data_IF_083616372910
#
_entry.id   IF_083616372910
#
_cell.length_a   1.000
_cell.length_b   1.000
_cell.length_c   1.000
_cell.angle_alpha   90.00
_cell.angle_beta   90.00
_cell.angle_gamma   90.00
#
_symmetry.space_group_name_H-M   'P 1'
#
loop_
_entity.id
_entity.type
_entity.pdbx_description
1 polymer ?
#
# COMPACT_ATOMS: atom_id res chain seq x y z
N UNK A 1 -3.85 20.07 -15.58
CA UNK A 1 -3.13 19.13 -14.47
C UNK A 1 -4.14 18.41 -13.93
N UNK A 2 -4.00 17.43 -13.58
CA UNK A 2 -4.52 16.21 -12.83
C UNK A 2 -4.13 16.78 -11.16
N UNK A 3 -5.31 16.70 -10.79
CA UNK A 3 -5.95 17.24 -9.53
C UNK A 3 -6.59 15.74 -8.59
N UNK A 4 -6.58 14.65 -8.86
CA UNK A 4 -7.46 13.33 -8.84
C UNK A 4 -6.38 13.17 -7.29
N UNK A 5 -7.16 13.01 -6.08
CA UNK A 5 -7.00 12.09 -5.11
C UNK A 5 -7.17 10.41 -5.26
N UNK A 6 -7.62 10.46 -6.53
CA UNK A 6 -7.87 8.66 -6.43
C UNK A 6 -6.60 7.55 -6.59
N UNK A 7 -6.02 7.87 -5.72
CA UNK A 7 -5.04 6.91 -5.64
C UNK A 7 -4.58 6.76 -4.25
N UNK A 8 -3.86 5.54 -3.88
CA UNK A 8 -3.00 5.22 -2.29
C UNK A 8 -1.84 6.11 -1.76
N UNK A 9 -1.29 5.65 -2.99
CA UNK A 9 0.59 6.29 -3.03
C UNK A 9 1.33 6.68 -4.24
N UNK A 10 1.81 7.34 -4.33
CA UNK A 10 3.21 7.51 -5.36
C UNK A 10 4.24 6.99 -5.48
N UNK A 11 5.09 6.51 -6.30
CA UNK A 11 6.39 6.08 -6.21
C UNK A 11 6.89 7.16 -7.07
N UNK A 12 8.41 7.53 -6.29
CA UNK A 12 9.19 8.28 -7.03
C UNK A 12 11.10 7.56 -6.58
N UNK A 13 11.90 8.37 -6.62
CA UNK A 13 13.14 8.29 -6.62
C UNK A 13 13.50 9.36 -6.12
N UNK A 14 13.83 9.23 -4.78
CA UNK A 14 14.64 10.15 -3.41
C UNK A 14 16.01 11.00 -4.00
N UNK A 15 16.16 12.08 -3.41
CA UNK A 15 17.32 13.13 -3.73
C UNK A 15 18.44 12.67 -3.52
N UNK A 16 18.78 11.33 -3.03
CA UNK A 16 19.80 10.71 -2.55
C UNK A 16 20.04 9.51 -4.03
N UNK A 17 19.14 9.37 -4.41
CA UNK A 17 18.58 8.30 -5.52
C UNK A 17 18.28 6.76 -5.02
N UNK A 18 17.36 7.04 -3.87
CA UNK A 18 16.53 5.72 -3.09
C UNK A 18 15.41 5.86 -3.51
N UNK A 19 14.74 4.43 -3.95
CA UNK A 19 13.37 4.24 -4.41
C UNK A 19 12.76 4.54 -3.39
N UNK A 20 11.58 5.34 -3.26
CA UNK A 20 10.38 5.69 -2.37
C UNK A 20 9.15 5.06 -2.85
N UNK A 21 8.36 4.66 -1.84
CA UNK A 21 6.55 4.67 -1.81
C UNK A 21 6.67 5.91 -0.99
N UNK A 22 5.14 7.17 -1.42
CA UNK A 22 4.90 8.17 -0.86
C UNK A 22 3.54 7.61 -0.46
N UNK A 23 2.69 7.76 0.69
CA UNK A 23 1.53 7.49 0.95
C UNK A 23 1.14 8.72 1.04
N UNK A 24 -0.12 9.42 0.37
CA UNK A 24 -0.93 10.37 0.56
C UNK A 24 -0.34 11.83 1.61
N UNK A 25 -0.44 11.33 3.02
CA UNK A 25 -0.23 12.36 3.73
C UNK A 25 1.24 12.65 3.72
N UNK A 26 2.30 11.96 3.20
CA UNK A 26 3.47 12.27 2.78
C UNK A 26 3.53 13.31 1.36
N UNK A 27 2.48 13.07 0.77
CA UNK A 27 2.73 14.39 -0.35
C UNK A 27 1.88 15.28 0.35
N UNK A 28 1.47 15.46 1.69
CA UNK A 28 0.36 16.78 2.01
C UNK A 28 -0.54 16.76 1.45
N UNK A 29 -1.09 15.72 0.56
CA UNK A 29 -2.53 15.47 0.52
C UNK A 29 -3.28 14.58 1.87
N UNK A 30 -4.22 15.09 2.56
CA UNK A 30 -5.55 14.70 3.62
C UNK A 30 -6.71 14.16 3.12
N UNK A 31 -6.62 13.16 3.58
CA UNK A 31 -7.81 12.03 3.07
C UNK A 31 -8.27 12.56 4.46
N UNK A 32 -9.50 13.26 4.76
CA UNK A 32 -10.37 13.57 6.51
C UNK A 32 -10.98 11.96 6.68
N UNK A 33 -10.17 11.16 6.40
CA UNK A 33 -11.34 9.73 6.75
C UNK A 33 -9.73 8.97 7.82
N UNK A 34 -10.56 8.23 9.02
CA UNK A 34 -9.66 7.95 9.87
C UNK A 34 -8.74 6.40 9.80
N UNK A 35 -8.84 6.04 8.29
CA UNK A 35 -7.98 5.25 7.34
C UNK A 35 -6.92 5.79 6.48
N UNK A 36 -6.23 6.54 6.88
CA UNK A 36 -5.37 6.97 5.96
C UNK A 36 -4.14 6.09 5.37
N UNK A 37 -3.86 5.57 3.76
CA UNK A 37 -3.57 5.02 3.14
C UNK A 37 -2.20 4.69 3.60
N UNK A 38 -1.45 3.70 3.34
CA UNK A 38 -0.19 3.51 3.69
C UNK A 38 0.79 2.09 4.29
N UNK A 39 1.86 1.88 4.53
CA UNK A 39 2.93 0.64 4.50
C UNK A 39 2.90 -0.01 5.52
N UNK A 40 3.00 -1.32 5.75
CA UNK A 40 3.58 -1.89 7.21
C UNK A 40 4.40 -2.86 6.52
N UNK A 41 6.25 -2.85 6.43
CA UNK A 41 7.19 -3.75 6.05
C UNK A 41 6.97 -4.79 6.73
N UNK A 42 7.05 -5.93 6.07
CA UNK A 42 7.12 -7.32 6.70
C UNK A 42 8.34 -8.16 6.39
N UNK A 43 8.98 -9.29 7.03
CA UNK A 43 9.84 -9.82 7.26
C UNK A 43 10.03 -11.23 6.61
N UNK A 44 8.47 -11.95 6.53
CA UNK A 44 8.16 -12.93 5.99
C UNK A 44 8.13 -13.30 4.52
N UNK A 45 8.34 -14.39 4.20
CA UNK A 45 8.04 -14.29 2.57
C UNK A 45 6.39 -13.96 2.03
N UNK A 46 6.25 -13.53 1.00
CA UNK A 46 4.99 -13.17 0.28
C UNK A 46 3.88 -14.06 0.43
N UNK A 47 3.88 -15.23 0.75
CA UNK A 47 2.90 -16.37 0.80
C UNK A 47 2.63 -16.60 2.08
N UNK A 48 3.61 -16.36 2.68
CA UNK A 48 3.22 -16.56 4.36
C UNK A 48 2.25 -14.86 4.91
N UNK A 49 2.66 -14.15 4.44
CA UNK A 49 1.83 -12.56 4.58
C UNK A 49 0.38 -13.15 4.67
N UNK A 50 -0.83 -13.74 5.64
CA UNK A 50 -2.04 -14.52 5.15
C UNK A 50 -2.69 -13.59 5.72
N UNK A 51 -2.48 -12.35 6.95
CA UNK A 51 -3.50 -11.32 7.60
C UNK A 51 -2.77 -10.00 7.44
N UNK A 52 -3.60 -8.86 7.77
CA UNK A 52 -3.13 -7.51 7.30
C UNK A 52 -3.17 -7.28 8.90
N UNK A 53 -2.74 -6.37 9.46
CA UNK A 53 -2.57 -6.23 10.97
C UNK A 53 -3.63 -4.82 10.89
N UNK A 54 -4.23 -4.47 12.08
CA UNK A 54 -5.20 -3.29 12.26
C UNK A 54 -4.15 -1.84 12.26
N UNK A 55 -3.02 -1.86 12.80
CA UNK A 55 -2.84 -0.91 13.13
C UNK A 55 -1.01 -1.08 12.94
N UNK A 56 -0.18 0.51 12.84
CA UNK A 56 1.00 0.21 12.55
C UNK A 56 1.69 0.71 11.31
N UNK A 57 1.09 1.18 10.81
CA UNK A 57 1.24 1.67 9.27
C UNK A 57 1.89 3.06 9.23
N UNK A 58 2.68 3.09 8.45
CA UNK A 58 3.37 4.03 7.77
C UNK A 58 2.21 4.87 6.60
N UNK A 59 2.42 6.12 7.17
CA UNK A 59 1.18 6.93 6.80
C UNK A 59 1.52 7.96 5.76
N UNK A 60 2.84 9.07 6.38
CA UNK A 60 2.74 10.54 6.97
C UNK A 60 4.24 10.62 6.04
N UNK A 61 5.11 9.47 6.56
CA UNK A 61 6.72 9.97 5.91
C UNK A 61 6.79 8.68 4.42
N UNK A 62 8.05 9.48 3.89
CA UNK A 62 8.43 7.96 2.24
C UNK A 62 8.64 7.00 3.06
N UNK A 63 8.50 6.00 2.35
CA UNK A 63 9.08 4.61 2.74
C UNK A 63 10.18 4.31 1.87
N UNK A 64 11.02 3.76 2.51
CA UNK A 64 12.62 3.59 1.32
C UNK A 64 12.33 1.76 1.24
N UNK A 65 11.68 1.69 -0.08
CA UNK A 65 12.14 0.77 -1.01
C UNK A 65 13.02 0.19 -1.53
N UNK A 66 13.21 -1.63 -1.81
CA UNK A 66 14.16 -2.18 -2.01
C UNK A 66 13.59 -3.72 -2.42
N UNK A 67 14.38 -4.67 -4.17
CA UNK A 67 14.06 -5.69 -4.82
C UNK A 67 13.99 -6.74 -3.45
N UNK A 68 13.01 -7.68 -3.05
CA UNK A 68 12.44 -8.46 -2.32
C UNK A 68 11.91 -7.80 -1.03
N UNK A 69 12.11 -6.67 -0.50
CA UNK A 69 10.98 -6.35 0.29
C UNK A 69 9.65 -6.46 0.29
N UNK A 70 8.71 -6.65 1.23
CA UNK A 70 7.36 -6.56 1.14
C UNK A 70 6.88 -5.84 2.34
N UNK A 71 5.93 -5.57 1.70
CA UNK A 71 4.66 -4.71 2.39
C UNK A 71 3.05 -5.73 3.11
N UNK A 72 2.99 -5.00 3.76
CA UNK A 72 0.90 -4.91 3.57
C UNK A 72 0.65 -3.44 3.12
N UNK A 73 -0.62 -3.28 2.43
CA UNK A 73 -0.83 -2.27 2.63
C UNK A 73 -2.20 -1.82 2.65
N UNK A 74 -2.66 -1.03 3.46
CA UNK A 74 -3.94 -0.43 3.71
C UNK A 74 -4.19 0.49 2.93
N UNK A 75 -5.27 0.61 2.13
CA UNK A 75 -5.33 1.42 1.50
C UNK A 75 -6.51 2.77 2.04
N UNK A 76 -6.84 3.68 1.05
CA UNK A 76 -7.94 4.72 1.67
C UNK A 76 -9.18 4.18 1.99
N UNK A 77 -10.07 4.73 2.44
CA UNK A 77 -11.39 4.31 2.50
C UNK A 77 -12.19 5.23 1.44
N UNK A 78 -12.30 4.20 0.05
CA UNK A 78 -12.99 3.75 -1.50
C UNK A 78 -14.19 4.47 -1.27
N UNK A 79 -14.90 4.75 -2.35
CA UNK A 79 -16.47 5.49 -2.41
C UNK A 79 -17.34 3.96 -1.93
N UNK A 80 -16.67 2.56 -2.80
CA UNK A 80 -17.43 1.48 -2.18
C UNK A 80 -17.42 0.58 -1.07
N UNK A 81 -16.45 1.65 -0.26
CA UNK A 81 -16.39 0.78 1.58
C UNK A 81 -16.79 1.84 2.63
N UNK A 82 -17.43 3.05 1.56
CA UNK A 82 -17.60 4.54 2.57
C UNK A 82 -18.72 4.20 3.79
N UNK A 83 -19.86 3.38 3.27
CA UNK A 83 -21.16 3.05 3.90
C UNK A 83 -20.71 1.86 5.23
N UNK A 84 -19.52 1.69 5.09
CA UNK A 84 -18.68 0.82 6.16
C UNK A 84 -17.57 1.57 7.11
N UNK A 85 -17.08 2.26 6.56
CA UNK A 85 -15.98 3.38 7.35
C UNK A 85 -14.93 2.38 7.18
N UNK A 86 -14.67 1.14 6.52
CA UNK A 86 -13.42 0.67 6.76
C UNK A 86 -12.46 0.54 5.50
N UNK A 87 -11.46 0.11 5.19
CA UNK A 87 -10.51 0.45 4.24
C UNK A 87 -10.34 -1.13 3.95
N UNK A 88 -9.62 -1.21 2.68
CA UNK A 88 -9.30 -2.53 1.94
C UNK A 88 -7.93 -2.66 2.06
N UNK A 89 -7.29 -3.91 2.43
CA UNK A 89 -6.33 -4.51 2.70
C UNK A 89 -5.71 -5.19 1.59
N UNK A 90 -4.14 -4.89 0.97
CA UNK A 90 -3.46 -5.78 0.31
C UNK A 90 -1.83 -6.20 0.60
N UNK A 91 -1.25 -7.30 0.32
CA UNK A 91 -0.14 -7.22 0.17
C UNK A 91 0.68 -6.98 -1.54
N UNK A 92 2.30 -6.43 -1.22
CA UNK A 92 2.68 -6.05 -2.06
C UNK A 92 4.24 -6.77 -1.95
N UNK A 93 5.03 -7.52 -2.96
CA UNK A 93 6.64 -7.60 -3.00
C UNK A 93 6.99 -7.20 -4.15
N UNK A 94 8.21 -6.22 -3.86
CA UNK A 94 8.99 -5.09 -5.28
C UNK A 94 10.03 -6.32 -5.72
N UNK A 95 9.68 -6.37 -6.88
CA UNK A 95 10.59 -7.32 -7.97
C UNK A 95 11.92 -6.50 -8.32
N UNK A 96 11.27 -5.52 -8.99
CA UNK A 96 12.49 -4.91 -9.73
C UNK A 96 12.43 -3.37 -10.05
N UNK A 97 13.36 -2.36 -10.66
CA UNK A 97 13.36 -1.11 -10.66
C UNK A 97 13.99 -1.28 -12.16
N UNK A 98 13.85 -0.07 -12.47
CA UNK A 98 13.81 0.60 -13.63
C UNK A 98 14.18 2.33 -14.16
N UNK A 99 15.64 2.40 -14.25
CA UNK A 99 16.12 3.64 -12.98
C UNK A 99 15.96 4.60 -14.73
N UNK A 100 16.11 3.73 -15.83
CA UNK A 100 16.12 4.74 -17.21
C UNK A 100 14.36 5.10 -17.69
N UNK A 101 13.55 4.40 -16.87
CA UNK A 101 12.34 4.52 -17.56
C UNK A 101 11.56 5.27 -16.58
N UNK A 102 12.11 5.14 -14.94
CA UNK A 102 11.74 4.91 -13.54
C UNK A 102 10.58 4.52 -13.46
N UNK A 103 10.58 2.98 -13.30
CA UNK A 103 9.39 1.88 -13.40
C UNK A 103 9.67 0.94 -11.84
N UNK A 104 8.89 1.14 -11.17
CA UNK A 104 8.90 -0.11 -10.30
C UNK A 104 8.08 -1.47 -10.60
N UNK A 105 8.34 -2.63 -10.74
CA UNK A 105 7.42 -3.65 -10.78
C UNK A 105 7.23 -4.43 -9.14
N UNK A 106 6.23 -4.68 -9.20
CA UNK A 106 5.75 -6.07 -7.98
C UNK A 106 5.01 -6.66 -8.13
N UNK A 107 4.74 -7.70 -7.13
CA UNK A 107 3.64 -8.40 -7.19
C UNK A 107 2.69 -7.98 -5.75
N UNK A 108 1.14 -7.85 -6.42
CA UNK A 108 0.37 -7.46 -4.99
C UNK A 108 -0.90 -9.05 -5.22
N UNK A 109 -1.45 -8.79 -4.23
CA UNK A 109 -2.47 -9.94 -3.98
C UNK A 109 -3.82 -8.47 -3.17
N UNK A 110 -4.68 -8.15 -3.50
CA UNK A 110 -5.65 -7.37 -3.30
C UNK A 110 -6.89 -8.46 -2.55
N UNK A 111 -7.38 -7.47 -1.39
CA UNK A 111 -8.34 -8.16 -0.56
C UNK A 111 -9.47 -6.98 -1.00
N UNK A 112 -10.46 -7.36 -1.77
CA UNK A 112 -11.39 -6.42 -2.34
C UNK A 112 -13.00 -6.84 -1.11
N UNK A 113 -12.35 -7.46 -0.30
CA UNK A 113 -13.73 -7.09 0.78
C UNK A 113 -13.42 -6.13 1.76
N UNK A 114 -14.16 -5.44 2.10
CA UNK A 114 -14.31 -3.94 2.72
C UNK A 114 -13.66 -4.09 4.14
N UNK A 115 -12.86 -3.78 5.05
CA UNK A 115 -12.59 -4.32 6.07
C UNK A 115 -12.16 -5.96 6.53
N UNK A 116 -12.06 -6.89 5.00
CA UNK A 116 -11.55 -7.90 5.52
C UNK A 116 -10.19 -7.82 5.62
N UNK A 117 -9.40 -8.54 6.16
CA UNK A 117 -7.72 -8.15 6.41
C UNK A 117 -6.97 -9.74 5.92
N UNK A 118 -8.09 -10.60 5.45
CA UNK A 118 -7.49 -12.11 4.86
C UNK A 118 -6.27 -11.28 3.56
N UNK A 119 -5.25 -12.05 3.25
CA UNK A 119 -4.42 -11.86 2.40
C UNK A 119 -4.11 -13.39 1.40
N UNK A 120 -5.33 -14.23 1.63
CA UNK A 120 -4.62 -15.83 1.19
C UNK A 120 -5.42 -15.23 -0.41
N UNK A 121 -4.96 -16.20 -1.31
CA UNK A 121 -5.65 -16.11 -2.67
C UNK A 121 -6.79 -17.02 -2.27
N UNK A 122 -7.88 -16.53 -3.08
CA UNK A 122 -9.37 -17.04 -2.84
C UNK A 122 -10.67 -16.89 -1.92
N UNK A 123 -11.63 -16.87 -1.58
CA UNK A 123 -12.61 -16.34 -1.05
C UNK A 123 -11.98 -17.03 0.60
N UNK A 124 -12.13 -16.27 1.31
CA UNK A 124 -11.81 -16.37 2.83
C UNK A 124 -12.49 -17.45 2.82
N UNK A 125 -12.02 -18.97 3.41
CA UNK A 125 -12.16 -19.72 4.39
C UNK A 125 -13.35 -19.57 5.35
N UNK A 126 -14.69 -19.78 5.78
CA UNK A 126 -15.52 -19.57 6.53
C UNK A 126 -15.46 -19.60 7.69
#
# INVERSE_FOLDING_TARGET
TDLSVDFDFAYNVGPAGEHIFLPLAALGIDTATAAKPGFQLRGESFEAITLAPSNGYITDVPVPIAVGQRYVVRGRITPACSGLGVPKYAKLEILAFDDSTRIVSFRTLVNDNCGFRGLEPGIPDR
#
